data_IF_113318949849
#
_entry.id   IF_113318949849
#
_cell.length_a   1.000
_cell.length_b   1.000
_cell.length_c   1.000
_cell.angle_alpha   90.00
_cell.angle_beta   90.00
_cell.angle_gamma   90.00
#
_symmetry.space_group_name_H-M   'P 1'
#
loop_
_entity.id
_entity.type
_entity.pdbx_description
1 polymer ?
#
# COMPACT_ATOMS: atom_id res chain seq x y z
N UNK A 1 -0.54 -13.99 6.21
CA UNK A 1 -1.21 -14.69 7.10
C UNK A 1 -0.03 -15.00 7.67
N UNK A 2 -0.26 -15.57 8.72
CA UNK A 2 0.99 -15.77 10.12
C UNK A 2 0.99 -17.68 9.75
N UNK A 3 2.29 -18.23 8.83
CA UNK A 3 2.47 -19.59 8.81
C UNK A 3 3.00 -20.10 9.95
N UNK A 4 4.28 -19.27 10.50
CA UNK A 4 5.19 -20.04 11.90
C UNK A 4 4.61 -19.34 13.11
N UNK A 5 5.34 -19.91 14.34
CA UNK A 5 5.11 -19.34 15.71
C UNK A 5 6.68 -17.97 15.68
N UNK A 6 6.07 -17.29 16.64
CA UNK A 6 6.91 -16.05 16.28
C UNK A 6 7.94 -16.50 17.85
N UNK A 7 8.57 -15.54 18.71
CA UNK A 7 10.07 -15.54 19.47
C UNK A 7 10.45 -16.64 19.86
N UNK A 8 10.81 -17.74 18.91
CA UNK A 8 11.18 -19.34 18.99
C UNK A 8 12.26 -19.46 17.97
N UNK A 9 13.06 -18.02 17.12
CA UNK A 9 13.98 -17.90 15.88
C UNK A 9 13.22 -18.53 14.49
N UNK A 10 14.33 -19.02 13.46
CA UNK A 10 13.53 -19.53 12.40
C UNK A 10 15.02 -19.71 11.82
N UNK A 11 14.67 -20.95 10.43
CA UNK A 11 16.16 -20.92 9.56
C UNK A 11 15.48 -20.12 8.55
N UNK A 12 15.44 -18.76 8.30
CA UNK A 12 14.84 -17.96 7.39
C UNK A 12 16.41 -17.72 6.56
N UNK A 13 17.52 -16.57 7.54
CA UNK A 13 18.57 -16.08 7.01
C UNK A 13 19.92 -16.44 6.61
N UNK A 14 19.94 -18.02 6.88
CA UNK A 14 20.41 -18.64 6.21
C UNK A 14 22.11 -18.36 6.97
N UNK A 15 22.49 -18.60 8.54
CA UNK A 15 23.26 -18.09 8.93
C UNK A 15 23.09 -17.73 10.39
N UNK A 16 23.71 -17.11 11.58
CA UNK A 16 23.90 -17.28 12.67
C UNK A 16 23.19 -16.45 13.27
N UNK A 17 22.27 -15.26 12.69
CA UNK A 17 21.14 -14.63 13.35
C UNK A 17 19.54 -15.44 13.24
N UNK A 18 20.03 -16.52 12.72
CA UNK A 18 18.66 -17.52 12.34
C UNK A 18 17.80 -17.86 13.85
N UNK A 19 18.82 -17.50 15.07
CA UNK A 19 18.98 -17.98 16.44
C UNK A 19 18.48 -16.73 16.99
N UNK A 20 18.66 -15.46 16.27
CA UNK A 20 18.04 -14.20 16.68
C UNK A 20 16.45 -13.89 16.75
N UNK A 21 15.77 -14.29 15.46
CA UNK A 21 14.67 -13.94 14.65
C UNK A 21 13.76 -14.28 15.57
N UNK A 22 13.00 -12.57 15.94
CA UNK A 22 11.71 -13.27 17.10
C UNK A 22 10.43 -13.52 15.97
N UNK A 23 10.25 -12.70 14.56
CA UNK A 23 9.64 -13.24 13.33
C UNK A 23 9.95 -13.00 11.68
N UNK A 24 9.47 -13.77 10.91
CA UNK A 24 9.68 -13.20 9.63
C UNK A 24 8.67 -13.09 8.98
N UNK A 25 9.17 -12.00 8.37
CA UNK A 25 8.00 -11.49 7.19
C UNK A 25 7.98 -11.42 5.65
N UNK A 26 7.70 -12.47 4.77
CA UNK A 26 7.55 -11.99 3.38
C UNK A 26 6.59 -12.09 2.58
N UNK A 27 7.09 -10.88 1.81
CA UNK A 27 6.48 -10.22 0.71
C UNK A 27 6.21 -10.81 -0.30
N UNK A 28 5.32 -11.00 -0.61
CA UNK A 28 4.77 -11.89 -2.21
C UNK A 28 5.66 -11.09 -3.23
N UNK A 29 5.84 -11.69 -4.27
CA UNK A 29 6.74 -11.24 -5.56
C UNK A 29 5.72 -11.54 -6.75
N UNK A 30 4.40 -11.33 -6.38
CA UNK A 30 3.27 -11.78 -7.55
C UNK A 30 2.58 -10.91 -7.77
N UNK A 31 2.58 -9.53 -7.56
CA UNK A 31 1.55 -8.09 -7.93
C UNK A 31 1.75 -8.25 -9.24
N UNK A 32 0.30 -7.84 -10.05
CA UNK A 32 0.19 -7.77 -11.31
C UNK A 32 0.26 -6.05 -11.75
N UNK A 33 0.36 -4.98 -10.11
CA UNK A 33 -0.24 -3.95 -10.55
C UNK A 33 0.52 -3.17 -9.44
N UNK A 34 0.82 -1.73 -9.40
CA UNK A 34 1.72 -0.71 -8.41
C UNK A 34 0.41 -0.75 -7.11
N UNK A 35 -0.64 -0.78 -7.58
CA UNK A 35 -1.99 -0.53 -6.22
C UNK A 35 -2.01 -1.98 -5.76
N UNK A 36 -1.83 -3.25 -6.20
CA UNK A 36 -1.83 -4.53 -5.61
C UNK A 36 -0.41 -4.43 -4.73
N UNK A 37 0.58 -4.13 -5.37
CA UNK A 37 2.04 -4.24 -4.37
C UNK A 37 1.81 -3.17 -3.38
N UNK A 38 1.00 -1.97 -3.41
CA UNK A 38 1.07 -0.88 -2.55
C UNK A 38 0.18 -1.19 -1.14
N UNK A 39 -1.06 -1.88 -1.60
CA UNK A 39 -1.85 -2.45 -0.52
C UNK A 39 -0.97 -3.75 0.45
N UNK A 40 -0.33 -4.63 0.17
CA UNK A 40 0.45 -5.36 0.53
C UNK A 40 1.46 -4.67 1.42
N UNK A 41 2.44 -3.72 0.52
CA UNK A 41 3.54 -3.16 1.05
C UNK A 41 2.70 -2.04 2.19
N UNK A 42 1.56 -1.85 2.37
CA UNK A 42 1.78 -0.87 3.56
C UNK A 42 0.77 -2.13 5.06
N UNK A 43 0.71 -3.09 4.69
CA UNK A 43 0.83 -4.20 5.87
C UNK A 43 2.26 -4.45 5.88
N UNK A 44 2.51 -4.89 4.90
CA UNK A 44 4.36 -5.43 5.60
C UNK A 44 4.74 -4.57 6.24
N UNK A 45 4.68 -3.07 6.57
CA UNK A 45 5.33 -2.04 6.97
C UNK A 45 4.80 -2.13 8.25
N UNK A 46 3.59 -1.97 8.76
CA UNK A 46 2.52 -2.69 9.47
C UNK A 46 3.17 -3.15 10.57
N UNK A 47 2.86 -4.49 10.10
CA UNK A 47 3.09 -5.76 10.58
C UNK A 47 4.38 -6.08 11.21
N UNK A 48 6.02 -5.18 10.43
CA UNK A 48 6.92 -5.04 10.85
C UNK A 48 7.21 -4.20 11.76
N UNK A 49 6.47 -3.31 11.82
CA UNK A 49 6.82 -2.22 12.74
C UNK A 49 5.84 -2.59 14.44
N UNK A 50 4.80 -3.42 14.46
CA UNK A 50 4.10 -4.09 15.05
C UNK A 50 4.71 -5.62 16.04
N UNK A 51 5.44 -6.01 14.70
CA UNK A 51 6.41 -7.49 15.50
C UNK A 51 7.68 -6.71 16.46
N UNK A 52 8.27 -5.86 16.23
CA UNK A 52 8.97 -4.99 16.67
C UNK A 52 8.67 -4.31 17.78
N UNK A 53 7.14 -4.31 18.13
CA UNK A 53 6.77 -3.53 19.45
C UNK A 53 6.02 -4.37 20.25
N UNK A 54 5.84 -5.63 19.85
CA UNK A 54 5.93 -6.80 20.55
C UNK A 54 7.22 -7.74 20.90
N UNK A 55 7.72 -7.61 20.21
CA UNK A 55 9.43 -7.94 20.66
C UNK A 55 10.21 -7.18 21.67
N UNK A 56 9.42 -6.07 21.66
CA UNK A 56 10.10 -5.05 22.60
C UNK A 56 11.74 -4.06 21.91
N UNK A 57 11.57 -4.36 20.34
CA UNK A 57 12.90 -4.15 19.78
C UNK A 57 12.57 -2.46 19.04
N UNK A 58 13.93 -1.73 18.90
CA UNK A 58 13.62 -0.48 18.21
C UNK A 58 12.65 -0.35 17.30
N UNK A 59 12.11 0.15 16.05
CA UNK A 59 11.43 0.38 15.12
C UNK A 59 12.50 0.98 14.23
N UNK A 60 14.16 0.20 13.67
CA UNK A 60 14.92 0.69 13.06
C UNK A 60 15.61 -0.41 11.83
N UNK A 61 15.61 0.33 11.08
CA UNK A 61 16.24 -0.51 9.93
C UNK A 61 17.35 -0.95 9.47
N UNK A 62 18.26 -1.71 9.53
CA UNK A 62 18.98 -2.22 9.17
C UNK A 62 20.58 -1.46 9.49
N UNK A 63 20.07 -0.97 11.05
CA UNK A 63 21.37 -0.46 12.16
C UNK A 63 22.11 -1.32 12.16
N UNK A 64 23.64 -0.87 12.84
CA UNK A 64 24.71 -1.95 13.61
C UNK A 64 23.93 -2.43 14.66
N UNK A 65 23.29 -1.94 15.53
CA UNK A 65 22.73 -2.57 16.76
C UNK A 65 22.00 -3.99 16.18
N UNK A 66 22.68 -4.99 16.82
CA UNK A 66 22.11 -6.49 17.05
C UNK A 66 20.36 -6.31 17.04
N UNK A 67 19.66 -5.83 17.75
CA UNK A 67 18.70 -5.55 17.96
C UNK A 67 17.61 -4.27 16.82
N UNK A 68 16.70 -4.58 16.45
CA UNK A 68 16.00 -3.88 14.88
C UNK A 68 15.44 -4.86 13.72
N UNK A 69 14.67 -4.21 12.83
CA UNK A 69 14.27 -4.77 12.02
C UNK A 69 15.82 -5.20 10.77
N UNK A 70 15.95 -6.05 10.47
CA UNK A 70 16.62 -6.33 9.49
C UNK A 70 16.20 -6.99 8.34
N UNK A 71 16.50 -6.35 7.23
CA UNK A 71 16.50 -6.91 5.90
C UNK A 71 17.52 -8.57 5.97
N UNK A 72 16.49 -9.80 4.72
CA UNK A 72 17.63 -10.68 4.23
C UNK A 72 19.34 -10.06 3.69
N UNK A 73 19.18 -9.38 3.45
CA UNK A 73 20.36 -8.84 2.32
C UNK A 73 21.28 -8.01 3.90
N UNK A 74 20.87 -7.25 4.96
CA UNK A 74 21.45 -6.96 5.90
C UNK A 74 21.75 -8.24 6.58
N UNK A 75 21.48 -9.29 6.63
CA UNK A 75 21.88 -10.96 7.58
C UNK A 75 23.10 -10.96 6.75
N UNK A 76 22.46 -11.04 5.58
CA UNK A 76 23.49 -11.78 4.14
C UNK A 76 24.91 -11.07 4.40
N UNK A 77 24.87 -10.09 4.47
CA UNK A 77 26.28 -9.01 4.31
C UNK A 77 27.06 -8.87 5.60
N UNK A 78 26.28 -9.07 7.44
CA UNK A 78 26.44 -8.74 8.45
C UNK A 78 26.69 -9.76 9.54
N UNK A 79 25.64 -11.03 9.30
CA UNK A 79 25.72 -12.00 10.32
C UNK A 79 26.90 -13.05 10.19
N UNK A 80 27.39 -13.58 11.53
CA UNK A 80 28.50 -14.95 11.74
C UNK A 80 27.58 -15.88 10.74
N UNK A 81 28.72 -16.87 10.27
CA UNK A 81 28.10 -17.89 10.15
C UNK A 81 28.03 -17.67 8.77
N UNK A 82 27.82 -16.83 8.25
CA UNK A 82 26.80 -16.80 6.83
C UNK A 82 26.86 -17.49 5.79
N UNK A 83 26.04 -18.52 5.37
CA UNK A 83 26.02 -19.21 4.14
C UNK A 83 24.66 -18.72 2.68
N UNK A 84 24.12 -17.51 3.31
CA UNK A 84 23.26 -17.08 2.62
C UNK A 84 24.08 -16.04 1.51
N UNK A 85 23.36 -16.08 0.65
CA UNK A 85 23.53 -14.73 -0.76
C UNK A 85 22.09 -13.72 -1.60
N UNK A 86 21.47 -13.94 -0.08
CA UNK A 86 19.81 -13.45 -0.69
C UNK A 86 19.81 -12.03 -0.82
N UNK A 87 19.67 -10.93 -1.15
CA UNK A 87 19.39 -9.58 -0.69
C UNK A 87 18.31 -9.12 -0.71
N UNK A 88 17.06 -9.71 -0.65
CA UNK A 88 15.56 -9.59 -0.73
C UNK A 88 15.74 -8.63 1.11
N UNK A 89 14.58 -7.71 1.10
CA UNK A 89 13.52 -7.60 -0.30
C UNK A 89 14.06 -6.53 -1.27
N UNK A 90 14.90 -5.69 -1.17
CA UNK A 90 15.28 -4.72 -1.60
C UNK A 90 15.14 -4.61 -3.44
N UNK A 91 15.62 -5.33 -3.84
CA UNK A 91 14.97 -5.31 -6.04
C UNK A 91 13.90 -5.70 -6.00
N UNK A 92 12.72 -6.63 -5.01
CA UNK A 92 11.54 -6.01 -5.64
C UNK A 92 10.55 -5.11 -4.95
N UNK A 93 11.19 -4.66 -4.24
CA UNK A 93 10.84 -2.80 -3.62
C UNK A 93 11.02 -2.00 -4.64
N UNK A 94 12.40 -2.07 -5.16
CA UNK A 94 12.59 -1.09 -6.33
C UNK A 94 11.73 -1.25 -7.41
N UNK A 95 11.28 -2.16 -7.74
CA UNK A 95 10.52 -2.72 -8.91
C UNK A 95 9.39 -1.60 -8.88
N UNK A 96 9.06 -1.35 -7.89
CA UNK A 96 7.62 -0.69 -7.51
C UNK A 96 8.05 0.84 -7.04
N UNK A 97 9.10 1.06 -6.93
CA UNK A 97 9.52 2.54 -6.96
C UNK A 97 10.02 2.96 -5.53
N UNK A 98 9.87 2.15 -4.88
CA UNK A 98 10.33 2.04 -3.79
C UNK A 98 11.88 1.93 -3.32
N UNK A 99 12.24 3.08 -2.79
CA UNK A 99 13.90 3.20 -2.34
C UNK A 99 14.33 2.57 -1.20
N UNK A 100 15.47 2.16 -1.19
CA UNK A 100 15.76 1.84 0.34
C UNK A 100 16.12 3.08 1.59
N UNK A 101 16.21 3.86 0.80
CA UNK A 101 15.59 5.47 2.19
C UNK A 101 14.39 5.45 1.79
N UNK A 102 13.34 5.38 1.47
CA UNK A 102 12.22 5.19 1.58
C UNK A 102 11.57 4.50 2.49
N UNK A 103 12.41 2.81 1.84
CA UNK A 103 11.62 1.90 2.94
C UNK A 103 12.45 1.57 4.25
N UNK A 104 13.75 2.40 4.81
CA UNK A 104 13.67 2.57 6.02
C UNK A 104 13.06 3.98 6.83
N UNK A 105 12.49 4.71 5.65
CA UNK A 105 12.00 6.37 6.07
C UNK A 105 10.37 5.59 6.66
N UNK A 106 9.73 4.56 6.10
CA UNK A 106 8.40 3.63 5.99
C UNK A 106 8.75 3.32 7.86
N UNK A 107 9.47 2.28 7.72
CA UNK A 107 9.83 1.13 8.84
C UNK A 107 9.95 2.35 9.78
N UNK A 108 10.85 3.51 9.94
CA UNK A 108 11.39 4.18 11.36
C UNK A 108 10.22 4.64 11.68
N UNK A 109 9.49 5.30 10.41
CA UNK A 109 8.05 6.76 10.88
C UNK A 109 6.79 6.23 10.76
N UNK A 110 6.79 5.23 10.26
CA UNK A 110 5.46 4.70 9.55
C UNK A 110 4.76 5.15 8.12
N UNK A 111 4.11 4.98 8.29
CA UNK A 111 2.94 5.43 6.86
C UNK A 111 2.23 6.42 6.77
N UNK A 112 2.55 7.56 6.52
CA UNK A 112 1.08 8.40 6.31
C UNK A 112 0.46 8.96 5.05
N UNK A 113 -0.68 8.35 5.85
CA UNK A 113 -1.74 7.69 4.31
C UNK A 113 -2.89 9.06 4.52
N UNK A 114 -2.57 9.95 3.90
CA UNK A 114 -3.75 10.86 3.40
C UNK A 114 -5.17 10.55 3.19
N UNK A 115 -5.80 9.48 3.77
CA UNK A 115 -7.09 9.31 3.14
C UNK A 115 -8.32 10.07 2.99
N UNK A 116 -8.60 10.35 2.43
CA UNK A 116 -9.98 10.64 1.95
C UNK A 116 -10.10 11.71 0.79
N UNK A 117 -10.89 13.15 0.85
CA UNK A 117 -10.80 13.48 -0.53
C UNK A 117 -9.90 14.85 -0.81
N UNK A 118 -9.12 13.94 -2.26
CA UNK A 118 -7.86 14.94 -2.83
C UNK A 118 -8.10 15.91 -3.78
N UNK A 119 -7.08 16.75 -3.85
CA UNK A 119 -7.72 17.64 -5.01
C UNK A 119 -6.63 18.48 -5.60
N UNK A 120 -6.13 18.61 -6.39
CA UNK A 120 -5.31 19.18 -7.55
C UNK A 120 -5.94 20.48 -8.64
N UNK A 121 -4.98 20.49 -9.35
CA UNK A 121 -5.18 21.62 -10.31
C UNK A 121 -5.61 20.69 -11.86
N UNK A 122 -5.91 20.06 -11.68
CA UNK A 122 -6.52 18.76 -12.85
C UNK A 122 -8.21 18.45 -12.29
N UNK A 123 -7.75 17.97 -11.36
CA UNK A 123 -9.53 17.77 -10.03
C UNK A 123 -9.19 17.07 -8.50
N UNK A 124 -10.46 16.56 -8.57
CA UNK A 124 -10.11 15.73 -7.24
C UNK A 124 -10.37 14.28 -7.24
N UNK A 125 -9.62 13.69 -6.29
CA UNK A 125 -9.67 11.85 -5.84
C UNK A 125 -10.20 11.62 -4.63
N UNK A 126 -10.48 10.39 -4.12
CA UNK A 126 -10.78 9.96 -3.61
C UNK A 126 -9.75 8.94 -3.04
N UNK A 127 -8.68 8.88 -1.66
CA UNK A 127 -8.23 7.90 -1.02
C UNK A 127 -8.45 7.50 0.07
N UNK A 128 -8.90 5.71 -0.03
CA UNK A 128 -8.98 5.11 0.52
C UNK A 128 -8.04 4.78 2.18
N UNK A 129 -8.56 4.56 3.43
CA UNK A 129 -7.79 4.35 4.23
C UNK A 129 -6.44 3.58 4.25
N UNK A 130 -6.89 3.01 3.23
CA UNK A 130 -5.53 1.64 2.75
C UNK A 130 -4.09 2.46 1.61
N UNK A 131 -4.30 3.96 1.38
CA UNK A 131 -4.08 4.06 0.35
C UNK A 131 -4.57 4.35 -1.01
N UNK A 132 -5.34 3.46 -1.32
CA UNK A 132 -5.39 3.22 -3.03
C UNK A 132 -7.01 4.05 -3.26
N UNK A 133 -7.04 3.99 -4.60
CA UNK A 133 -8.04 5.10 -4.80
C UNK A 133 -8.46 4.55 -6.59
N UNK A 134 -9.72 4.66 -6.58
CA UNK A 134 -11.06 4.24 -7.68
C UNK A 134 -10.41 4.94 -8.86
N UNK A 135 -10.05 3.86 -9.94
CA UNK A 135 -9.65 4.42 -11.21
C UNK A 135 -11.27 3.47 -12.21
N UNK A 136 -11.48 4.51 -13.50
CA UNK A 136 -12.58 3.49 -14.37
C UNK A 136 -13.88 2.79 -13.47
N UNK A 137 -14.17 3.26 -12.23
CA UNK A 137 -15.25 2.62 -11.61
C UNK A 137 -16.09 3.80 -11.06
N UNK A 138 -17.49 3.03 -10.71
CA UNK A 138 -18.12 3.74 -9.44
C UNK A 138 -17.71 3.29 -8.10
N UNK A 139 -17.56 4.56 -7.66
CA UNK A 139 -17.20 4.37 -6.29
C UNK A 139 -18.38 5.49 -5.24
N UNK A 140 -18.66 4.37 -4.08
CA UNK A 140 -19.34 5.22 -2.86
C UNK A 140 -19.13 5.53 -2.06
N UNK A 141 -18.79 7.30 -1.81
CA UNK A 141 -18.21 7.55 -0.60
C UNK A 141 -19.35 8.10 0.31
N UNK A 142 -19.14 8.11 1.44
CA UNK A 142 -20.08 8.45 2.46
C UNK A 142 -21.64 8.29 2.11
N UNK A 143 -22.28 7.40 1.40
CA UNK A 143 -23.45 7.65 0.80
C UNK A 143 -23.85 7.83 -0.81
N UNK A 144 -22.67 8.70 -1.35
CA UNK A 144 -23.35 8.93 -2.15
C UNK A 144 -22.38 8.44 -3.31
N UNK A 145 -22.74 8.25 -5.05
CA UNK A 145 -22.40 7.60 -5.98
C UNK A 145 -21.42 8.49 -6.82
N UNK A 146 -20.48 8.27 -6.94
CA UNK A 146 -19.15 9.31 -7.82
C UNK A 146 -18.39 7.65 -9.04
N UNK A 147 -18.11 8.56 -9.94
CA UNK A 147 -17.02 8.14 -10.86
C UNK A 147 -16.04 8.70 -11.11
N UNK A 148 -15.21 8.03 -11.16
CA UNK A 148 -13.53 7.94 -11.27
C UNK A 148 -12.98 7.87 -12.73
N UNK A 149 -12.30 8.20 -13.15
CA UNK A 149 -11.70 7.81 -14.80
C UNK A 149 -10.37 7.04 -14.69
N UNK A 150 -9.79 7.04 -15.50
CA UNK A 150 -8.83 5.80 -15.61
C UNK A 150 -7.70 6.62 -15.31
N UNK A 151 -7.65 7.69 -14.98
CA UNK A 151 -6.45 8.41 -14.31
C UNK A 151 -6.73 8.48 -12.19
N UNK A 152 -7.75 8.48 -12.04
CA UNK A 152 -8.29 8.12 -10.69
C UNK A 152 -8.86 9.78 -10.56
N UNK A 153 -9.00 10.43 -11.54
CA UNK A 153 -9.94 12.08 -10.95
C UNK A 153 -11.47 11.86 -11.28
N UNK A 154 -12.42 12.30 -10.63
CA UNK A 154 -14.10 11.82 -10.07
C UNK A 154 -14.54 12.97 -11.25
N UNK A 155 -15.64 12.08 -12.31
CA UNK A 155 -16.01 13.05 -12.87
C UNK A 155 -17.48 14.11 -12.47
N UNK A 156 -17.09 15.24 -12.50
CA UNK A 156 -18.12 16.91 -12.65
C UNK A 156 -18.61 17.28 -13.86
N UNK A 157 -19.65 17.26 -13.59
CA UNK A 157 -20.45 18.31 -15.04
C UNK A 157 -20.59 17.43 -15.96
N UNK A 158 -20.29 16.19 -16.47
CA UNK A 158 -20.27 15.31 -17.06
C UNK A 158 -20.85 13.83 -17.13
N UNK A 159 -21.70 13.26 -18.65
CA UNK A 159 -22.15 12.15 -18.75
C UNK A 159 -21.18 11.13 -18.79
N UNK A 160 -21.26 9.89 -18.54
CA UNK A 160 -20.59 8.47 -18.69
C UNK A 160 -21.52 7.88 -19.14
N UNK A 161 -21.02 6.85 -20.13
CA UNK A 161 -21.92 5.41 -20.43
C UNK A 161 -21.27 4.30 -20.40
N UNK A 162 -21.75 4.16 -19.31
CA UNK A 162 -21.22 2.67 -18.35
C UNK A 162 -21.27 1.52 -18.94
N UNK A 163 -20.58 0.69 -18.91
CA UNK A 163 -20.24 -0.69 -19.26
C UNK A 163 -21.99 -1.73 -19.74
N UNK A 164 -23.05 -1.30 -18.89
CA UNK A 164 -24.19 -2.15 -18.48
C UNK A 164 -25.38 -1.30 -19.81
N UNK A 165 -24.17 -0.32 -20.43
CA UNK A 165 -24.86 0.58 -21.68
C UNK A 165 -25.49 1.47 -21.15
N UNK A 166 -26.23 1.51 -19.95
CA UNK A 166 -26.96 2.98 -19.55
C UNK A 166 -26.01 4.29 -19.32
N UNK A 167 -26.63 5.70 -19.39
CA UNK A 167 -25.67 7.35 -18.99
C UNK A 167 -26.03 7.76 -18.04
N UNK A 168 -25.11 7.63 -17.29
CA UNK A 168 -25.35 8.43 -15.90
C UNK A 168 -24.73 9.84 -16.04
N UNK A 169 -24.81 10.49 -15.25
CA UNK A 169 -24.61 11.69 -14.60
C UNK A 169 -24.36 12.01 -13.49
N UNK A 170 -23.46 12.94 -13.30
CA UNK A 170 -22.36 13.37 -12.52
C UNK A 170 -22.26 14.84 -12.26
N UNK A 171 -23.13 15.60 -11.53
CA UNK A 171 -23.33 17.31 -11.04
C UNK A 171 -21.78 17.86 -10.56
N UNK A 172 -21.89 18.75 -10.65
CA UNK A 172 -20.67 19.60 -10.58
C UNK A 172 -19.81 19.59 -9.14
N UNK A 173 -20.73 18.80 -8.36
CA UNK A 173 -19.38 18.26 -6.97
C UNK A 173 -19.69 16.45 -7.41
N UNK A 174 -19.81 16.20 -8.63
CA UNK A 174 -19.41 14.98 -8.85
C UNK A 174 -20.39 13.96 -8.44
N UNK A 175 -21.45 14.09 -7.80
CA UNK A 175 -22.50 13.21 -7.06
C UNK A 175 -23.32 12.65 -8.50
N UNK A 176 -23.67 11.44 -8.48
CA UNK A 176 -24.28 10.61 -9.74
C UNK A 176 -26.21 11.17 -9.37
N UNK A 177 -26.73 11.83 -10.66
CA UNK A 177 -27.71 12.26 -10.34
C UNK A 177 -28.67 11.04 -10.89
N UNK A 178 -29.55 11.37 -9.20
CA UNK A 178 -30.86 10.59 -9.07
C UNK A 178 -32.53 11.29 -9.26
N UNK A 179 -33.42 11.10 -10.02
CA UNK A 179 -34.26 11.26 -10.00
C UNK A 179 -34.38 13.03 -11.62
N UNK A 180 -35.25 13.27 -11.33
CA UNK A 180 -35.33 14.41 -12.63
C UNK A 180 -34.26 15.60 -12.61
N UNK A 181 -33.36 15.47 -13.31
CA UNK A 181 -32.74 16.78 -13.53
C UNK A 181 -32.63 17.45 -15.01
N UNK A 182 -32.16 18.95 -15.02
CA UNK A 182 -32.37 19.58 -16.03
C UNK A 182 -30.55 20.05 -15.88
N UNK A 183 -30.61 19.33 -17.37
CA UNK A 183 -29.17 19.25 -18.18
C UNK A 183 -29.20 19.59 -19.39
N UNK A 184 -28.37 20.64 -19.54
CA UNK A 184 -28.15 21.62 -20.89
C UNK A 184 -29.67 22.29 -21.43
N UNK A 185 -30.63 22.28 -20.90
CA UNK A 185 -31.85 23.25 -20.67
C UNK A 185 -32.94 21.86 -21.01
N UNK A 186 -32.74 20.42 -21.08
CA UNK A 186 -33.36 19.54 -21.21
C UNK A 186 -33.67 18.69 -20.09
N UNK A 187 -35.00 17.83 -19.82
CA UNK A 187 -35.41 17.14 -19.00
C UNK A 187 -34.72 16.13 -18.43
N UNK A 188 -34.12 14.92 -18.54
CA UNK A 188 -33.92 13.53 -18.22
C UNK A 188 -34.41 13.05 -17.02
#
# INVERSE_FOLDING_TARGET
MQVGPVDNGAWDVGGGWNAEGYAQVELIESHESKEEFLIDYRLYIELLRNLADEAGIPKTLDTANLAGIKTHEYCTNNQPDNNSDHIDPYPYLAKWGISREQFKQDIENGLTIEAGWQQNDTGTWYVHSDGSYPKDKFEKVNGTWYYFDGSGYMLADRWKKHTDGNWYWFDQSGEMATGWKKIAEKWY
#
